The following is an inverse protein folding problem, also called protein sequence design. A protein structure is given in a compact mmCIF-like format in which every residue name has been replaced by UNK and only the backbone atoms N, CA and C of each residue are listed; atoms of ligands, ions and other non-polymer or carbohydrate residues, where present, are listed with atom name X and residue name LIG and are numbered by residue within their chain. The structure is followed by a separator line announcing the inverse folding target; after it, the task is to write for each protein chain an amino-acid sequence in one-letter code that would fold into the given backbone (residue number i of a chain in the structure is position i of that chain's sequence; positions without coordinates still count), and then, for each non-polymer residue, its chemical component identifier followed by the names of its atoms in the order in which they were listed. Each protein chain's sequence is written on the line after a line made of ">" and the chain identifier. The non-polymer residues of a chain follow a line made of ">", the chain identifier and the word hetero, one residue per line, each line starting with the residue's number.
data_IF_174888571078
#
_entry.id   IF_174888571078
#
_cell.length_a   1.000
_cell.length_b   1.000
_cell.length_c   1.000
_cell.angle_alpha   90.00
_cell.angle_beta   90.00
_cell.angle_gamma   90.00
#
_symmetry.space_group_name_H-M   'P 1'
#
loop_
_entity.id
_entity.type
_entity.pdbx_description
1 polymer ?
#
# COMPACT_ATOMS: atom_id res chain seq x y z
N UNK A 1 -0.99 0.91 7.03
CA UNK A 1 -1.90 -0.24 7.81
C UNK A 1 -2.95 -0.65 6.56
N UNK A 2 -3.10 -1.75 6.01
CA UNK A 2 -4.00 -2.29 5.06
C UNK A 2 -5.51 -2.69 6.44
N UNK A 3 -6.34 -2.30 6.04
CA UNK A 3 -7.34 -3.36 6.72
C UNK A 3 -7.12 -4.63 6.51
N UNK A 4 -8.31 -5.83 7.36
CA UNK A 4 -8.32 -6.89 7.64
C UNK A 4 -8.89 -7.84 5.71
N UNK A 5 -8.18 -8.03 5.32
CA UNK A 5 -8.85 -9.00 4.40
C UNK A 5 -10.07 -10.36 5.14
N UNK A 6 -11.26 -9.94 4.67
CA UNK A 6 -12.28 -10.42 5.34
C UNK A 6 -12.98 -11.50 4.29
N UNK A 7 -12.69 -11.51 2.89
CA UNK A 7 -13.02 -12.08 1.86
C UNK A 7 -11.98 -13.24 1.18
N UNK A 8 -12.31 -13.97 0.06
CA UNK A 8 -11.27 -15.46 -0.15
C UNK A 8 -11.94 -15.85 -2.09
N UNK A 9 -11.37 -15.57 -2.98
CA UNK A 9 -10.25 -14.43 -2.37
C UNK A 9 -10.24 -13.27 -2.26
N UNK A 10 -9.03 -12.25 -1.45
CA UNK A 10 -8.74 -10.98 -1.28
C UNK A 10 -8.30 -10.22 -1.94
N UNK A 11 -8.86 -9.36 -2.48
CA UNK A 11 -8.45 -8.26 -3.13
C UNK A 11 -8.69 -6.76 -2.08
N UNK A 12 -7.74 -5.57 -1.85
CA UNK A 12 -7.64 -4.66 -1.25
C UNK A 12 -7.16 -3.68 -1.73
N UNK A 13 -8.06 -2.95 -1.99
CA UNK A 13 -7.38 -1.42 -2.68
C UNK A 13 -7.42 -0.31 -0.99
N UNK A 14 -5.75 0.29 -1.42
CA UNK A 14 -5.55 1.19 -0.11
C UNK A 14 -4.66 2.65 -1.29
N UNK A 15 -5.03 3.38 -0.75
CA UNK A 15 -4.12 4.29 -1.72
C UNK A 15 -3.14 5.01 -1.04
N UNK A 16 -2.38 5.26 -1.48
CA UNK A 16 -1.13 5.54 -1.68
C UNK A 16 -0.55 7.30 -1.90
N UNK A 17 -0.24 7.98 -1.01
CA UNK A 17 -0.26 9.70 -1.09
C UNK A 17 1.23 9.78 -0.58
N UNK A 18 2.11 10.01 -2.18
CA UNK A 18 3.61 10.35 -2.26
C UNK A 18 3.64 11.78 -1.60
N UNK A 19 4.65 12.45 -0.53
CA UNK A 19 4.67 13.71 -0.81
C UNK A 19 6.05 13.73 -1.02
N UNK A 20 5.84 15.44 -1.83
CA UNK A 20 7.40 15.82 -2.02
C UNK A 20 7.42 15.55 -3.48
N UNK A 21 7.15 14.65 -4.28
CA UNK A 21 7.45 14.27 -5.78
C UNK A 21 6.11 14.52 -6.64
N UNK A 22 5.80 14.93 -8.00
CA UNK A 22 4.85 14.70 -8.69
C UNK A 22 4.89 13.42 -9.58
N UNK A 23 3.60 13.01 -10.33
CA UNK A 23 3.62 12.15 -11.07
C UNK A 23 4.76 12.00 -12.19
N UNK A 24 4.84 12.89 -12.72
CA UNK A 24 6.12 12.99 -14.23
C UNK A 24 7.40 12.65 -13.65
N UNK A 25 7.55 12.67 -12.24
CA UNK A 25 9.06 12.73 -11.73
C UNK A 25 8.99 10.94 -10.69
N UNK A 26 7.81 10.80 -10.82
CA UNK A 26 8.10 9.16 -10.34
C UNK A 26 8.71 8.21 -11.14
N UNK A 27 9.74 7.57 -11.01
CA UNK A 27 10.06 6.91 -11.72
C UNK A 27 9.52 4.95 -11.15
N UNK A 28 9.93 4.67 -10.01
CA UNK A 28 9.84 3.34 -9.36
C UNK A 28 9.18 4.08 -7.85
N UNK A 29 8.42 2.93 -7.23
CA UNK A 29 7.65 3.06 -6.13
C UNK A 29 8.44 0.94 -5.69
N UNK A 30 9.40 1.56 -4.25
CA UNK A 30 9.28 0.18 -3.88
C UNK A 30 8.65 -0.39 -2.07
N UNK A 31 7.88 -1.37 -2.57
CA UNK A 31 7.09 -1.96 -1.67
C UNK A 31 7.94 -2.29 -0.27
N UNK A 32 8.28 -2.56 0.82
CA UNK A 32 8.88 -3.19 1.54
C UNK A 32 8.47 -3.25 3.05
N UNK A 33 9.33 -3.69 3.94
CA UNK A 33 9.09 -4.19 5.62
C UNK A 33 7.19 -4.37 5.59
N UNK A 34 7.17 -5.26 4.95
CA UNK A 34 5.13 -5.76 5.44
C UNK A 34 5.46 -6.55 6.36
N UNK A 35 4.54 -6.14 7.44
CA UNK A 35 4.46 -6.81 8.73
C UNK A 35 2.78 -7.25 8.94
N UNK A 36 2.77 -8.05 10.07
CA UNK A 36 1.00 -8.21 10.15
C UNK A 36 1.40 -7.21 11.60
N UNK A 37 0.33 -6.36 11.52
CA UNK A 37 -0.37 -5.26 12.83
C UNK A 37 -0.80 -6.20 14.00
N UNK A 38 -0.76 -6.23 15.33
CA UNK A 38 -1.97 -7.13 15.79
C UNK A 38 -3.05 -6.04 15.90
N UNK A 39 -3.97 -6.90 15.89
CA UNK A 39 -5.39 -7.26 15.54
C UNK A 39 -6.61 -6.84 17.02
#
# INVERSE_FOLDING_TARGET
>A
NAPASVLAPSDVDIPLQLKGISVEQLDFVRIHDIQPVMQ
#
